data_IF_267260729233
#
_entry.id   IF_267260729233
#
_cell.length_a   1.000
_cell.length_b   1.000
_cell.length_c   1.000
_cell.angle_alpha   90.00
_cell.angle_beta   90.00
_cell.angle_gamma   90.00
#
_symmetry.space_group_name_H-M   'P 1'
#
loop_
_entity.id
_entity.type
_entity.pdbx_description
1 polymer ?
#
# COMPACT_ATOMS: atom_id res chain seq x y z
N UNK A 1 28.99 24.01 -8.19
CA UNK A 1 28.32 23.21 -9.20
C UNK A 1 28.68 23.62 -10.93
N UNK A 2 29.07 22.79 -11.23
CA UNK A 2 29.08 22.82 -12.79
C UNK A 2 27.73 22.08 -13.06
N UNK A 3 27.50 23.25 -13.86
CA UNK A 3 25.64 23.10 -15.18
C UNK A 3 25.84 21.36 -15.57
N UNK A 4 26.51 20.78 -16.00
CA UNK A 4 26.67 19.20 -16.36
C UNK A 4 26.40 18.42 -14.93
N UNK A 5 27.00 18.32 -13.98
CA UNK A 5 26.93 17.53 -12.38
C UNK A 5 25.40 18.28 -12.25
N UNK A 6 25.22 19.16 -12.21
CA UNK A 6 23.41 19.42 -11.83
C UNK A 6 22.56 18.92 -12.55
N UNK A 7 23.07 18.96 -13.63
CA UNK A 7 21.52 17.81 -14.72
C UNK A 7 21.93 16.84 -14.26
N UNK A 8 23.35 16.31 -14.24
CA UNK A 8 23.35 14.88 -13.52
C UNK A 8 22.53 14.38 -12.56
N UNK A 9 22.92 15.02 -11.46
CA UNK A 9 22.04 14.77 -10.21
C UNK A 9 20.45 14.68 -10.52
N UNK A 10 20.31 16.24 -11.16
CA UNK A 10 18.78 16.11 -11.41
C UNK A 10 17.83 14.86 -12.06
N UNK A 11 18.65 14.29 -13.52
CA UNK A 11 18.39 13.24 -13.71
C UNK A 11 18.22 11.53 -13.09
N UNK A 12 19.61 11.70 -11.92
CA UNK A 12 19.07 10.47 -11.43
C UNK A 12 18.51 10.34 -10.25
N UNK A 13 18.11 11.56 -9.42
CA UNK A 13 16.76 11.75 -8.22
C UNK A 13 15.68 11.71 -9.11
N UNK A 14 15.28 12.43 -10.24
CA UNK A 14 14.33 11.68 -10.81
C UNK A 14 13.81 10.48 -11.69
N UNK A 15 14.83 9.49 -11.67
CA UNK A 15 14.91 7.97 -12.18
C UNK A 15 14.53 7.12 -11.20
N UNK A 16 15.23 7.67 -9.31
CA UNK A 16 15.43 7.16 -8.61
C UNK A 16 13.99 7.39 -7.66
N UNK A 17 13.21 8.28 -8.15
CA UNK A 17 12.10 9.03 -7.48
C UNK A 17 10.55 7.76 -8.04
N UNK A 18 10.65 8.22 -9.45
CA UNK A 18 10.17 7.49 -10.46
C UNK A 18 10.05 6.40 -10.32
N UNK A 19 11.07 5.63 -10.15
CA UNK A 19 11.58 4.13 -10.47
C UNK A 19 11.01 3.40 -8.49
N UNK A 20 11.37 3.81 -8.05
CA UNK A 20 11.06 3.80 -6.01
C UNK A 20 9.69 3.99 -5.88
N UNK A 21 8.74 5.14 -6.60
CA UNK A 21 7.83 4.98 -6.59
C UNK A 21 6.37 4.49 -7.24
N UNK A 22 6.98 3.42 -8.49
CA UNK A 22 6.46 2.32 -8.90
C UNK A 22 6.77 0.62 -8.00
N UNK A 23 8.16 0.69 -7.36
CA UNK A 23 8.46 -0.27 -6.60
C UNK A 23 7.69 -0.06 -5.16
N UNK A 24 7.68 1.11 -4.99
CA UNK A 24 6.79 1.38 -3.41
C UNK A 24 5.06 0.73 -3.40
N UNK A 25 4.23 1.47 -4.65
CA UNK A 25 3.27 0.84 -4.89
C UNK A 25 2.69 -0.43 -5.01
N UNK A 26 3.54 -1.21 -6.08
CA UNK A 26 3.10 -2.54 -6.05
C UNK A 26 3.70 -3.59 -4.73
N UNK A 27 4.36 -2.67 -4.35
CA UNK A 27 5.00 -3.57 -3.03
C UNK A 27 3.65 -3.25 -1.77
N UNK A 28 3.12 -2.47 -2.20
CA UNK A 28 1.82 -2.12 -0.77
C UNK A 28 0.49 -2.77 -1.13
N UNK A 29 0.29 -2.93 -3.11
CA UNK A 29 -0.75 -3.73 -3.06
C UNK A 29 -0.64 -4.99 -2.90
N UNK A 30 0.46 -5.84 -3.10
CA UNK A 30 0.98 -6.82 -2.56
C UNK A 30 0.41 -7.10 -0.88
N UNK A 31 0.73 -6.41 -0.26
CA UNK A 31 1.04 -6.60 1.28
C UNK A 31 -0.53 -6.59 1.63
N UNK A 32 -1.31 -6.16 0.97
CA UNK A 32 -2.50 -5.82 1.16
C UNK A 32 -2.64 -5.45 2.47
N UNK A 33 -4.26 -5.05 3.23
CA UNK A 33 -4.66 -4.06 4.23
C UNK A 33 -4.80 -4.66 5.56
N UNK A 34 -4.87 -4.62 6.67
CA UNK A 34 -4.51 -4.63 8.29
C UNK A 34 -6.32 -4.93 8.45
N UNK A 35 -6.95 -5.42 9.19
CA UNK A 35 -8.54 -5.39 9.73
C UNK A 35 -8.77 -5.04 10.50
N UNK A 36 -8.80 -3.63 11.32
CA UNK A 36 -9.01 -2.54 12.36
C UNK A 36 -9.42 -3.57 13.28
N UNK A 37 -10.38 -4.55 13.08
CA UNK A 37 -11.11 -5.30 14.67
C UNK A 37 -10.27 -6.87 14.46
N UNK A 38 -9.54 -7.31 13.50
CA UNK A 38 -8.99 -8.57 14.17
C UNK A 38 -7.40 -8.40 13.93
N UNK A 39 -7.21 -7.49 13.72
CA UNK A 39 -5.58 -7.57 13.38
C UNK A 39 -4.82 -8.03 12.14
N UNK A 40 -5.17 -8.79 11.45
CA UNK A 40 -4.70 -9.74 10.47
C UNK A 40 -4.62 -9.29 9.08
N UNK A 41 -4.17 -9.42 8.32
CA UNK A 41 -3.65 -8.34 6.97
C UNK A 41 -4.17 -9.14 6.02
N UNK A 42 -5.03 -8.69 4.68
CA UNK A 42 -5.71 -9.54 3.89
C UNK A 42 -5.41 -8.62 2.60
N UNK A 43 -5.83 -9.27 1.51
CA UNK A 43 -5.03 -8.48 0.44
C UNK A 43 -6.22 -7.58 -0.01
N UNK A 44 -5.95 -6.66 -0.46
CA UNK A 44 -7.35 -5.12 -0.68
C UNK A 44 -8.60 -5.46 -1.32
N UNK A 45 -8.15 -6.62 -2.24
CA UNK A 45 -9.80 -7.22 -3.00
C UNK A 45 -10.58 -8.32 -1.83
N UNK A 46 -10.21 -8.67 -0.75
CA UNK A 46 -10.73 -9.27 0.19
C UNK A 46 -10.89 -8.63 1.35
N UNK A 47 -10.21 -7.61 1.91
CA UNK A 47 -10.29 -6.74 3.22
C UNK A 47 -11.32 -6.53 3.50
N UNK A 48 -12.28 -5.58 2.07
CA UNK A 48 -13.88 -5.00 2.53
C UNK A 48 -14.90 -6.04 3.31
N UNK A 49 -14.85 -7.03 2.00
CA UNK A 49 -15.65 -8.20 2.52
C UNK A 49 -15.42 -8.99 4.15
N UNK A 50 -13.84 -9.10 4.74
CA UNK A 50 -14.14 -9.29 5.47
C UNK A 50 -14.30 -8.70 6.69
N UNK A 51 -13.65 -7.47 6.57
CA UNK A 51 -14.21 -6.25 7.51
C UNK A 51 -15.78 -6.12 7.78
N UNK A 52 -16.61 -6.21 6.66
CA UNK A 52 -18.28 -6.17 6.93
C UNK A 52 -18.52 -7.89 7.22
N UNK A 53 -17.90 -8.75 7.79
CA UNK A 53 -18.08 -9.85 8.46
C UNK A 53 -17.15 -10.40 9.74
N UNK A 54 -16.55 -9.74 9.68
CA UNK A 54 -15.04 -9.38 10.86
C UNK A 54 -15.84 -10.07 12.53
N UNK A 55 -15.92 -11.67 12.30
CA UNK A 55 -16.54 -11.96 13.86
C UNK A 55 -15.99 -11.20 15.24
N UNK A 56 -14.89 -9.97 15.04
CA UNK A 56 -14.35 -9.23 16.33
C UNK A 56 -14.72 -7.82 15.83
N UNK A 57 -15.48 -7.82 14.93
CA UNK A 57 -16.49 -6.46 14.57
C UNK A 57 -18.23 -6.79 14.99
N UNK A 58 -18.38 -5.82 16.10
CA UNK A 58 -19.01 -5.66 16.85
C UNK A 58 -21.12 -5.26 16.22
N UNK A 59 -20.49 -5.03 14.65
CA UNK A 59 -21.54 -4.51 13.61
C UNK A 59 -21.31 -5.48 12.40
N UNK A 60 -20.95 -6.69 12.76
CA UNK A 60 -20.75 -7.27 11.93
C UNK A 60 -22.08 -8.04 11.21
N UNK A 61 -22.25 -7.57 10.05
CA UNK A 61 -23.48 -8.35 9.14
C UNK A 61 -24.11 -9.25 9.04
N UNK A 62 -22.94 -10.31 9.48
CA UNK A 62 -23.43 -11.58 9.14
C UNK A 62 -24.95 -12.39 10.17
N UNK A 63 -26.14 -12.75 9.13
CA UNK A 63 -26.78 -13.06 10.21
C UNK A 63 -26.75 -14.92 10.81
N UNK A 64 -26.93 -14.47 12.17
CA UNK A 64 -27.05 -16.07 12.37
C UNK A 64 -28.21 -16.90 12.96
#
# INVERSE_FOLDING_TARGET
>A
MDKKMQTTITVVVAILLVGGGIFFGISQAKKGAKCPFCGKYFPHANIMGHKLRCPQNDTDLTPR
#
